data_IF_033542340789
#
_entry.id   IF_033542340789
#
_cell.length_a   1.000
_cell.length_b   1.000
_cell.length_c   1.000
_cell.angle_alpha   90.00
_cell.angle_beta   90.00
_cell.angle_gamma   90.00
#
_symmetry.space_group_name_H-M   'P 1'
#
loop_
_entity.id
_entity.type
_entity.pdbx_description
1 polymer ?
#
# COMPACT_ATOMS: atom_id res chain seq x y z
N UNK A 1 0.02 15.43 27.49
CA UNK A 1 -0.53 14.87 26.26
C UNK A 1 1.47 14.12 25.49
N UNK A 2 1.22 13.06 26.32
CA UNK A 2 2.74 11.98 25.98
C UNK A 2 2.21 11.56 24.47
N UNK A 3 2.73 11.62 23.15
CA UNK A 3 2.42 10.68 22.25
C UNK A 3 3.31 9.51 22.38
N UNK A 4 2.45 8.36 22.35
CA UNK A 4 3.01 6.64 22.34
C UNK A 4 4.49 6.81 21.12
N UNK A 5 5.29 7.14 21.58
CA UNK A 5 6.47 6.91 20.98
C UNK A 5 6.72 4.77 21.32
N UNK A 6 6.27 4.18 20.27
CA UNK A 6 6.55 2.88 20.67
C UNK A 6 7.76 2.68 20.00
N UNK A 7 9.05 2.22 20.63
CA UNK A 7 10.45 2.22 21.13
C UNK A 7 10.28 0.80 20.18
N UNK A 8 10.72 0.84 18.86
CA UNK A 8 10.93 -0.61 17.98
C UNK A 8 12.38 -0.83 18.49
N UNK A 9 12.19 -1.72 18.77
CA UNK A 9 13.55 -2.63 19.68
C UNK A 9 14.00 -3.31 18.05
N UNK A 10 14.93 -3.14 17.60
CA UNK A 10 15.69 -3.57 16.14
C UNK A 10 15.81 -5.31 16.74
N UNK A 11 14.98 -6.17 16.28
CA UNK A 11 15.46 -7.49 16.69
C UNK A 11 16.45 -8.35 15.42
N UNK A 12 17.55 -8.47 16.15
CA UNK A 12 18.91 -8.79 15.50
C UNK A 12 18.49 -10.06 14.73
N UNK A 13 17.34 -10.42 14.13
CA UNK A 13 17.74 -11.95 13.80
C UNK A 13 16.75 -11.86 11.89
N UNK A 14 16.77 -10.42 11.87
CA UNK A 14 15.94 -10.29 10.05
C UNK A 14 16.98 -10.28 9.21
N UNK A 15 17.40 -10.83 8.09
CA UNK A 15 18.12 -10.39 7.00
C UNK A 15 17.70 -9.53 6.32
N UNK A 16 16.65 -8.68 6.02
CA UNK A 16 15.97 -7.92 5.12
C UNK A 16 15.67 -6.74 5.98
N UNK A 17 16.55 -5.57 5.92
CA UNK A 17 16.29 -4.20 6.44
C UNK A 17 16.21 -3.16 5.40
N UNK A 18 15.26 -1.75 6.10
CA UNK A 18 14.62 -1.03 5.44
C UNK A 18 16.19 -0.23 4.56
N UNK A 19 17.35 -0.30 5.20
CA UNK A 19 18.56 -0.49 4.25
C UNK A 19 18.96 -0.76 3.09
N UNK A 20 18.33 -2.53 3.35
CA UNK A 20 18.77 -3.11 2.08
C UNK A 20 17.50 -2.89 1.13
N UNK A 21 16.16 -2.68 1.27
CA UNK A 21 14.96 -2.27 0.36
C UNK A 21 15.73 -0.40 -0.40
N UNK A 22 16.15 -0.10 0.74
CA UNK A 22 16.79 1.34 0.04
C UNK A 22 17.93 1.17 -1.16
N UNK A 23 18.84 0.39 -0.60
CA UNK A 23 19.69 -0.23 -1.62
C UNK A 23 19.30 -0.58 -2.68
N UNK A 24 18.17 -1.41 -2.68
CA UNK A 24 17.59 -1.88 -4.28
C UNK A 24 17.10 -1.02 -5.19
N UNK A 25 16.51 0.28 -4.27
CA UNK A 25 15.66 1.24 -4.81
C UNK A 25 16.78 2.35 -5.85
N UNK A 26 18.26 2.36 -4.81
CA UNK A 26 19.16 3.15 -5.12
C UNK A 26 19.53 2.32 -6.67
N UNK A 27 20.17 1.21 -6.71
CA UNK A 27 20.44 -0.04 -7.69
C UNK A 27 19.94 0.08 -8.66
N UNK A 28 18.43 0.01 -8.74
CA UNK A 28 17.49 0.20 -9.69
C UNK A 28 17.41 1.47 -10.44
N UNK A 29 17.56 2.65 -9.76
CA UNK A 29 17.50 3.94 -10.12
C UNK A 29 19.17 4.65 -11.21
N UNK A 30 19.70 3.75 -10.27
CA UNK A 30 21.20 3.98 -11.21
C UNK A 30 21.32 3.27 -12.62
N UNK A 31 20.44 2.00 -12.83
CA UNK A 31 20.29 1.34 -14.20
C UNK A 31 19.39 2.16 -14.67
N UNK A 32 18.56 2.74 -14.48
CA UNK A 32 17.14 3.38 -15.51
C UNK A 32 18.29 4.30 -16.69
N UNK A 33 17.71 3.52 -17.84
CA UNK A 33 17.97 4.96 -18.98
C UNK A 33 16.84 6.03 -19.36
N UNK A 34 15.64 5.30 -19.02
CA UNK A 34 14.42 5.81 -19.52
C UNK A 34 14.57 7.42 -18.95
N UNK A 35 14.05 8.25 -19.54
CA UNK A 35 13.62 9.42 -19.20
C UNK A 35 12.32 9.36 -18.46
N UNK A 36 12.07 10.40 -17.33
CA UNK A 36 10.76 10.33 -16.58
C UNK A 36 10.89 10.32 -14.78
N UNK A 37 9.88 10.30 -14.21
CA UNK A 37 9.61 10.02 -12.92
C UNK A 37 8.72 8.83 -12.88
N UNK A 38 9.04 8.79 -11.25
CA UNK A 38 8.04 7.66 -10.84
C UNK A 38 7.42 7.28 -9.19
N UNK A 39 6.72 7.25 -9.23
CA UNK A 39 6.19 6.82 -7.47
C UNK A 39 6.99 5.45 -7.50
N UNK A 40 7.25 4.57 -6.10
CA UNK A 40 7.12 3.38 -5.91
C UNK A 40 7.06 2.89 -4.62
N UNK A 41 6.52 1.59 -4.95
CA UNK A 41 6.05 0.78 -3.32
C UNK A 41 7.09 -0.39 -3.39
N UNK A 42 7.85 -0.77 -3.18
CA UNK A 42 8.97 -1.87 -2.75
C UNK A 42 8.71 -2.52 -1.02
N UNK A 43 7.61 -4.00 -1.28
CA UNK A 43 7.78 -4.59 -0.52
C UNK A 43 8.76 -6.21 -0.22
N UNK A 44 9.31 -6.30 0.96
CA UNK A 44 9.58 -7.62 1.12
C UNK A 44 8.96 -8.26 2.47
N UNK A 45 8.74 -9.48 2.36
CA UNK A 45 8.42 -10.54 3.75
C UNK A 45 9.43 -11.19 4.06
N UNK A 46 10.10 -10.63 5.34
CA UNK A 46 10.76 -11.54 6.24
C UNK A 46 9.94 -12.14 7.58
N UNK A 47 10.31 -13.58 7.93
CA UNK A 47 8.99 -13.57 8.15
C UNK A 47 7.90 -13.63 8.94
N UNK A 48 7.30 -13.00 9.76
CA UNK A 48 6.16 -12.30 10.65
C UNK A 48 5.98 -10.75 9.83
N UNK A 49 7.21 -10.44 9.24
CA UNK A 49 7.18 -8.85 8.99
C UNK A 49 7.22 -8.68 7.48
N UNK A 50 6.13 -7.86 7.38
CA UNK A 50 6.21 -6.86 5.59
C UNK A 50 6.76 -5.72 6.17
N UNK A 51 8.14 -5.25 5.37
CA UNK A 51 9.17 -4.18 4.86
C UNK A 51 8.79 -3.92 3.67
N UNK A 52 8.58 -2.40 3.83
CA UNK A 52 8.43 -1.55 2.36
C UNK A 52 8.71 -0.02 2.70
N UNK A 53 9.38 -0.40 1.40
CA UNK A 53 10.16 1.55 1.45
C UNK A 53 8.76 1.71 0.30
N UNK A 54 8.28 2.83 0.53
CA UNK A 54 7.37 3.61 -0.43
C UNK A 54 7.89 5.16 -0.47
N UNK A 55 7.84 5.70 -1.85
CA UNK A 55 8.07 6.91 -2.22
C UNK A 55 6.37 7.54 -3.08
N UNK A 56 6.15 8.59 -3.09
CA UNK A 56 4.88 8.88 -3.51
C UNK A 56 3.87 8.34 -2.87
N UNK A 57 2.94 7.95 -3.92
CA UNK A 57 1.13 7.96 -3.44
C UNK A 57 0.76 6.27 -3.94
N UNK A 58 1.67 5.40 -4.97
CA UNK A 58 1.98 4.28 -4.54
C UNK A 58 2.03 3.94 -3.32
N UNK A 59 1.10 2.35 -2.83
CA UNK A 59 1.15 2.17 -1.54
C UNK A 59 1.12 0.81 -1.39
N UNK A 60 0.28 0.24 0.14
CA UNK A 60 -0.15 -0.77 0.50
C UNK A 60 -0.79 -0.42 1.77
N UNK A 61 -1.55 -1.85 1.51
CA UNK A 61 -3.00 -2.00 2.80
C UNK A 61 -2.54 -3.20 3.40
N UNK A 62 -2.99 -3.58 4.69
CA UNK A 62 -3.10 -5.01 5.21
C UNK A 62 -4.74 -5.28 5.38
N UNK A 63 -4.94 -6.52 5.22
CA UNK A 63 -6.57 -6.31 5.56
C UNK A 63 -6.47 -7.65 6.53
N UNK A 64 -6.98 -7.68 7.67
CA UNK A 64 -6.98 -8.45 8.93
C UNK A 64 -8.59 -9.01 9.24
N UNK A 65 -8.79 -9.98 9.17
CA UNK A 65 -10.07 -11.01 9.69
C UNK A 65 -11.56 -9.71 9.27
N UNK A 66 -11.37 -9.09 7.97
CA UNK A 66 -12.20 -8.25 7.02
C UNK A 66 -12.08 -6.33 7.47
N UNK A 67 -11.58 -6.80 7.89
CA UNK A 67 -11.50 -4.92 8.39
C UNK A 67 -9.97 -4.56 7.51
N UNK A 68 -9.53 -3.03 7.83
CA UNK A 68 -8.02 -2.39 7.23
C UNK A 68 -7.18 -2.38 8.58
N UNK A 69 -6.22 -2.76 8.80
CA UNK A 69 -5.61 -3.18 9.95
C UNK A 69 -4.43 -2.51 9.80
N UNK A 70 -4.28 -1.96 8.14
CA UNK A 70 -2.94 -1.19 8.16
C UNK A 70 -3.21 -0.64 6.92
N UNK A 71 -3.19 1.24 6.43
CA UNK A 71 -2.81 1.55 5.02
C UNK A 71 -1.47 2.23 5.41
N UNK A 72 -0.71 2.58 4.56
CA UNK A 72 0.13 3.26 4.00
C UNK A 72 -0.01 4.68 3.50
N UNK A 73 0.40 5.96 4.62
CA UNK A 73 -0.12 7.04 3.89
C UNK A 73 0.44 7.41 2.92
N UNK A 74 -0.16 7.95 1.89
CA UNK A 74 0.35 8.40 1.12
C UNK A 74 1.33 9.46 0.65
N UNK A 75 2.27 9.69 0.08
CA UNK A 75 3.17 10.67 -0.04
C UNK A 75 3.07 12.36 -0.64
N UNK A 76 2.82 13.42 -0.69
CA UNK A 76 2.44 13.89 -1.46
C UNK A 76 3.32 15.36 -0.83
N UNK A 77 3.97 16.33 -2.10
CA UNK A 77 4.02 17.68 -1.56
C UNK A 77 2.73 19.00 -1.88
N UNK A 78 1.49 18.12 -2.24
CA UNK A 78 0.15 18.77 -2.78
C UNK A 78 -0.49 18.08 -3.73
N UNK A 79 -2.27 18.45 -3.09
CA UNK A 79 -2.76 17.61 -3.64
C UNK A 79 -2.68 16.72 -5.46
N UNK A 80 -2.93 15.93 -5.80
CA UNK A 80 -2.26 14.78 -6.88
C UNK A 80 -1.31 15.55 -7.28
N UNK A 81 0.21 15.42 -6.28
CA UNK A 81 1.76 15.71 -6.73
C UNK A 81 2.26 15.26 -5.53
N UNK A 82 2.47 13.62 -6.34
CA UNK A 82 2.92 12.88 -5.59
C UNK A 82 4.72 12.98 -4.96
N UNK A 83 5.55 13.26 -4.01
CA UNK A 83 7.14 12.58 -4.29
C UNK A 83 7.30 11.70 -5.66
N UNK A 84 8.19 11.30 -5.90
CA UNK A 84 9.03 10.64 -7.05
C UNK A 84 10.09 10.78 -7.41
N UNK A 85 10.68 9.50 -7.64
CA UNK A 85 11.94 9.29 -8.02
C UNK A 85 12.11 9.59 -9.49
N UNK A 86 13.23 10.09 -9.99
CA UNK A 86 13.80 10.30 -11.32
C UNK A 86 15.06 10.60 -11.65
N UNK A 87 15.72 9.88 -12.52
CA UNK A 87 17.31 9.70 -12.93
C UNK A 87 18.03 11.05 -12.75
N UNK A 88 19.06 11.32 -11.87
CA UNK A 88 19.82 12.14 -11.49
C UNK A 88 19.52 13.81 -11.86
N UNK A 89 18.52 13.47 -11.34
CA UNK A 89 17.62 14.76 -11.29
C UNK A 89 17.72 15.65 -9.89
N UNK A 90 18.55 16.48 -8.99
CA UNK A 90 18.24 17.13 -7.77
C UNK A 90 16.77 17.04 -6.99
N UNK A 91 15.99 17.64 -8.00
CA UNK A 91 14.40 17.90 -7.71
C UNK A 91 13.94 16.32 -7.16
N UNK A 92 14.21 15.33 -7.53
CA UNK A 92 13.49 14.07 -7.25
C UNK A 92 14.69 12.89 -6.40
N UNK A 93 14.77 13.20 -5.44
CA UNK A 93 15.55 12.54 -4.28
C UNK A 93 15.18 11.31 -3.70
N UNK A 94 15.83 10.41 -3.42
CA UNK A 94 15.46 9.09 -2.80
C UNK A 94 15.49 9.39 -1.04
N UNK A 95 15.56 10.63 -0.81
CA UNK A 95 15.75 10.95 0.66
C UNK A 95 13.84 10.92 0.97
N UNK A 96 13.12 11.54 0.30
CA UNK A 96 12.50 11.38 0.76
C UNK A 96 11.22 10.40 0.91
N UNK A 97 12.00 8.80 0.41
CA UNK A 97 11.41 7.68 0.65
C UNK A 97 10.60 7.17 2.31
N UNK A 98 10.01 6.72 2.71
CA UNK A 98 9.53 6.07 3.68
C UNK A 98 9.41 4.72 4.17
N UNK A 99 10.21 4.23 5.19
CA UNK A 99 10.23 3.07 4.99
C UNK A 99 9.20 2.38 6.66
N UNK A 100 8.36 1.25 5.88
CA UNK A 100 7.69 0.77 7.03
C UNK A 100 8.09 -0.95 7.13
N UNK A 101 7.74 -1.14 8.79
CA UNK A 101 7.74 -2.44 9.26
C UNK A 101 6.45 -2.60 9.71
N UNK A 102 5.47 -3.36 9.19
CA UNK A 102 4.14 -4.21 9.49
C UNK A 102 4.14 -5.75 10.47
N UNK A 103 4.28 -6.09 11.10
CA UNK A 103 3.65 -7.55 11.94
C UNK A 103 2.42 -8.14 11.29
N UNK A 104 2.69 -8.81 10.35
CA UNK A 104 2.00 -9.98 9.61
C UNK A 104 1.46 -11.03 10.46
N UNK A 105 0.06 -11.10 10.63
CA UNK A 105 -0.72 -12.44 10.82
C UNK A 105 -1.36 -13.50 9.63
N UNK A 106 -1.37 -14.80 10.29
CA UNK A 106 -1.73 -15.75 9.48
C UNK A 106 -3.19 -15.38 9.06
N UNK A 107 -3.47 -15.58 7.89
CA UNK A 107 -5.18 -14.99 6.94
C UNK A 107 -5.39 -13.22 6.77
N UNK A 108 -3.96 -12.79 6.66
CA UNK A 108 -3.75 -11.51 6.45
C UNK A 108 -3.38 -11.50 5.02
N UNK A 109 -4.48 -10.55 4.09
CA UNK A 109 -4.38 -10.05 2.66
C UNK A 109 -3.82 -8.78 2.90
N UNK A 110 -2.28 -8.44 2.29
CA UNK A 110 -1.31 -7.75 1.61
C UNK A 110 -2.00 -6.94 0.33
N UNK A 111 -2.70 -5.62 0.23
CA UNK A 111 -2.67 -4.73 -1.35
C UNK A 111 -1.86 -3.86 -1.61
N UNK A 112 -0.52 -4.60 -2.34
CA UNK A 112 0.06 -3.05 -2.88
C UNK A 112 -0.54 -2.53 -4.37
N UNK A 113 -0.35 -1.26 -4.54
CA UNK A 113 -1.45 -1.07 -5.69
C UNK A 113 -1.36 0.54 -6.03
N UNK A 114 -1.17 1.14 -7.21
CA UNK A 114 -1.04 2.43 -7.51
C UNK A 114 -1.85 3.27 -7.22
N UNK A 115 -1.89 4.74 -6.63
CA UNK A 115 -3.04 5.16 -6.33
C UNK A 115 -4.28 5.38 -7.56
N UNK A 116 -3.92 4.82 -8.73
CA UNK A 116 -5.00 4.33 -9.33
C UNK A 116 -6.34 3.83 -9.03
N UNK A 117 -5.69 2.60 -7.43
CA UNK A 117 -7.12 1.68 -6.80
C UNK A 117 -7.16 2.20 -5.92
N UNK A 118 -5.93 3.37 -5.51
CA UNK A 118 -7.03 3.93 -4.07
C UNK A 118 -7.42 5.27 -3.61
N UNK A 119 -7.08 5.83 -4.84
CA UNK A 119 -8.17 7.16 -5.74
C UNK A 119 -9.62 7.05 -5.96
N UNK A 120 -9.84 5.75 -6.45
CA UNK A 120 -10.78 5.52 -6.85
C UNK A 120 -12.00 4.24 -6.05
N UNK A 121 -10.93 3.75 -4.99
CA UNK A 121 -12.10 2.62 -3.93
C UNK A 121 -12.04 2.97 -2.64
N UNK A 122 -13.04 3.33 -1.61
CA UNK A 122 -12.39 3.44 -0.74
C UNK A 122 -11.97 2.31 0.24
N UNK A 123 -11.21 2.65 1.32
CA UNK A 123 -10.44 1.46 2.32
C UNK A 123 -11.49 0.38 2.31
N UNK A 124 -12.79 0.83 3.05
CA UNK A 124 -13.89 -0.06 3.60
C UNK A 124 -14.18 -1.22 2.02
N UNK A 125 -14.40 -0.56 0.73
CA UNK A 125 -15.29 -0.72 0.04
C UNK A 125 -13.89 -2.01 -0.91
N UNK A 126 -12.36 -1.95 -0.47
CA UNK A 126 -11.62 -2.46 -0.73
C UNK A 126 -11.32 -4.06 0.14
N UNK A 127 -11.34 -3.58 1.65
CA UNK A 127 -11.81 -4.36 2.49
C UNK A 127 -13.08 -5.75 2.30
N UNK A 128 -14.18 -4.45 1.64
CA UNK A 128 -15.37 -5.80 1.86
C UNK A 128 -15.49 -6.59 0.57
N UNK A 129 -14.98 -6.06 -0.42
CA UNK A 129 -14.63 -6.94 -2.19
C UNK A 129 -14.04 -8.36 -1.66
N UNK A 130 -12.31 -7.65 -0.77
CA UNK A 130 -11.65 -9.14 -0.69
C UNK A 130 -12.09 -10.20 0.09
N UNK A 131 -12.90 -9.90 1.28
CA UNK A 131 -13.76 -10.63 2.45
C UNK A 131 -15.00 -11.21 1.57
N UNK A 132 -15.62 -10.47 0.42
CA UNK A 132 -16.67 -11.55 -0.05
C UNK A 132 -16.01 -12.63 -0.96
N UNK A 133 -15.11 -11.92 -1.46
CA UNK A 133 -14.17 -12.79 -2.39
C UNK A 133 -14.40 -14.39 -1.43
N UNK A 134 -13.49 -14.68 -0.81
CA UNK A 134 -12.59 -15.34 0.42
C UNK A 134 -14.21 -15.94 0.91
N UNK A 135 -15.03 -15.07 1.18
CA UNK A 135 -16.29 -15.99 1.79
C UNK A 135 -16.97 -17.03 0.94
N UNK A 136 -16.98 -16.66 -0.50
CA UNK A 136 -18.06 -17.11 -1.24
C UNK A 136 -17.24 -18.02 -2.21
N UNK A 137 -15.86 -18.33 -2.12
CA UNK A 137 -14.35 -19.01 -2.56
C UNK A 137 -13.33 -19.42 -1.32
N UNK A 138 -13.51 -19.75 -0.39
CA UNK A 138 -12.54 -19.87 0.39
C UNK A 138 -10.53 -20.13 -0.87
N UNK A 139 -10.60 -20.95 -1.59
CA UNK A 139 -9.32 -21.34 -2.58
C UNK A 139 -9.10 -20.23 -3.55
N UNK A 140 -9.79 -19.40 -3.36
CA UNK A 140 -9.58 -18.02 -4.51
C UNK A 140 -8.20 -17.41 -4.89
N UNK A 141 -7.49 -17.74 -5.16
CA UNK A 141 -5.90 -16.97 -5.94
C UNK A 141 -5.97 -15.54 -5.43
N UNK A 142 -4.56 -14.99 -5.28
CA UNK A 142 -4.49 -13.96 -5.22
C UNK A 142 -4.82 -12.91 -6.35
N UNK A 143 -4.23 -13.44 -7.01
CA UNK A 143 -4.14 -12.72 -8.84
C UNK A 143 -5.82 -12.99 -9.28
N UNK A 144 -6.68 -13.50 -8.71
CA UNK A 144 -8.24 -13.21 -9.00
C UNK A 144 -8.76 -12.11 -8.13
N UNK A 145 -8.35 -11.68 -6.77
CA UNK A 145 -8.51 -10.64 -5.95
C UNK A 145 -7.65 -9.46 -6.63
N UNK A 146 -6.61 -9.24 -7.04
CA UNK A 146 -5.99 -8.64 -7.84
C UNK A 146 -6.80 -7.88 -8.99
N UNK A 147 -7.12 -8.90 -9.82
CA UNK A 147 -7.78 -8.86 -10.76
C UNK A 147 -9.38 -8.01 -10.41
N UNK A 148 -9.96 -8.28 -9.78
CA UNK A 148 -11.30 -8.03 -9.20
C UNK A 148 -11.21 -6.37 -8.25
N UNK A 149 -10.40 -6.31 -7.35
CA UNK A 149 -9.45 -4.86 -7.26
C UNK A 149 -9.68 -3.90 -8.63
N UNK A 150 -8.87 -4.28 -9.22
CA UNK A 150 -8.26 -3.49 -10.32
C UNK A 150 -9.71 -3.10 -11.47
N UNK A 151 -10.43 -4.40 -11.76
CA UNK A 151 -11.60 -3.97 -12.13
C UNK A 151 -12.40 -2.87 -11.83
N UNK A 152 -12.59 -3.00 -10.21
CA UNK A 152 -13.52 -2.19 -9.53
C UNK A 152 -12.88 -1.22 -9.56
N UNK A 153 -11.80 -0.72 -9.16
CA UNK A 153 -11.24 0.80 -9.48
C UNK A 153 -11.78 1.41 -11.01
N UNK A 154 -11.38 0.18 -11.67
CA UNK A 154 -11.85 0.98 -13.10
C UNK A 154 -13.73 1.62 -13.33
N UNK A 155 -13.98 0.61 -12.86
CA UNK A 155 -15.82 0.54 -12.98
C UNK A 155 -15.94 1.81 -12.07
N UNK A 156 -15.02 1.83 -10.74
CA UNK A 156 -15.78 3.31 -9.75
C UNK A 156 -15.53 4.63 -10.28
N UNK A 157 -14.59 5.18 -11.30
CA UNK A 157 -14.01 5.79 -12.01
C UNK A 157 -14.92 6.16 -13.12
N UNK A 158 -15.41 5.27 -14.12
CA UNK A 158 -16.16 5.22 -15.10
C UNK A 158 -17.32 5.69 -14.70
N UNK A 159 -18.04 5.24 -13.44
CA UNK A 159 -19.50 5.54 -12.93
C UNK A 159 -20.16 6.00 -11.55
N UNK A 160 -18.85 6.62 -10.87
CA UNK A 160 -19.15 6.87 -9.60
C UNK A 160 -18.65 8.55 -9.89
N UNK A 161 -19.75 9.31 -8.88
CA UNK A 161 -18.84 10.80 -8.63
C UNK A 161 -18.43 11.08 -6.96
N UNK A 162 -18.70 9.69 -6.66
CA UNK A 162 -18.30 9.69 -5.05
C UNK A 162 -16.67 8.61 -5.22
N UNK A 163 -15.99 9.16 -5.31
CA UNK A 163 -14.80 8.26 -5.05
C UNK A 163 -13.81 9.30 -3.95
N UNK A 164 -12.27 8.46 -3.46
CA UNK A 164 -11.46 9.22 -2.34
C UNK A 164 -11.02 10.47 -3.30
N UNK A 165 -10.57 10.42 -4.70
CA UNK A 165 -10.02 10.83 -5.32
C UNK A 165 -10.95 12.15 -5.31
N UNK A 166 -12.72 12.26 -5.54
CA UNK A 166 -13.31 13.09 -5.78
C UNK A 166 -13.50 13.91 -4.26
N UNK A 167 -13.60 13.23 -3.54
CA UNK A 167 -13.63 13.85 -2.06
C UNK A 167 -11.96 14.40 -1.61
N UNK A 168 -11.22 14.25 -1.80
CA UNK A 168 -10.06 14.95 -1.75
C UNK A 168 -9.86 16.09 -2.62
N UNK A 169 -10.32 15.92 -3.96
CA UNK A 169 -10.38 17.02 -4.86
C UNK A 169 -11.25 18.62 -4.19
N UNK A 170 -12.35 17.78 -3.50
CA UNK A 170 -13.12 19.11 -2.90
C UNK A 170 -12.57 19.34 -1.80
N UNK A 171 -11.95 18.35 -0.86
CA UNK A 171 -11.44 19.14 0.17
C UNK A 171 -10.25 19.91 -0.06
N UNK A 172 -9.33 20.17 -1.08
CA UNK A 172 -8.39 20.81 -1.68
C UNK A 172 -8.79 22.17 -2.12
N UNK A 173 -10.04 22.62 -2.31
CA UNK A 173 -10.93 23.39 -2.85
C UNK A 173 -11.07 23.68 -4.40
N UNK A 174 -10.69 22.38 -5.13
CA UNK A 174 -10.53 22.47 -6.56
C UNK A 174 -12.06 22.16 -6.76
N UNK A 175 -12.31 22.68 -8.14
CA UNK A 175 -13.51 22.44 -8.95
C UNK A 175 -14.25 20.97 -8.72
N UNK A 176 -15.73 21.56 -8.26
CA UNK A 176 -16.22 20.25 -8.44
C UNK A 176 -16.80 18.99 -9.51
N UNK A 177 -15.39 18.53 -9.59
CA UNK A 177 -15.03 17.67 -10.52
C UNK A 177 -15.82 16.52 -9.72
N UNK A 178 -17.51 16.16 -10.15
CA UNK A 178 -17.94 14.72 -10.63
C UNK A 178 -16.98 13.59 -10.99
N UNK A 179 -16.48 13.10 -10.14
CA UNK A 179 -15.88 11.59 -11.01
C UNK A 179 -14.65 11.00 -10.24
N UNK A 180 -14.17 9.70 -10.38
CA UNK A 180 -12.98 9.04 -10.13
C UNK A 180 -12.25 9.87 -11.21
N UNK A 181 -10.60 8.97 -10.33
CA UNK A 181 -9.77 9.37 -11.49
C UNK A 181 -9.60 8.83 -12.67
N UNK A 182 -9.47 9.03 -14.13
CA UNK A 182 -8.99 7.76 -15.10
C UNK A 182 -7.23 8.17 -14.68
N UNK A 183 -6.88 6.75 -14.77
CA UNK A 183 -5.42 6.29 -14.03
C UNK A 183 -5.08 5.02 -14.38
N UNK A 184 -4.24 4.78 -14.58
CA UNK A 184 -3.33 3.54 -14.67
C UNK A 184 -3.25 2.55 -13.08
N UNK A 185 -4.15 1.46 -13.26
CA UNK A 185 -4.56 0.56 -12.25
C UNK A 185 -3.85 -0.65 -12.02
N UNK A 186 -2.56 -0.48 -11.22
CA UNK A 186 -2.06 -1.78 -10.84
C UNK A 186 -2.40 -2.14 -9.35
N UNK A 187 -2.30 -3.60 -9.11
CA UNK A 187 -2.96 -4.09 -7.96
C UNK A 187 -1.74 -5.77 -7.57
N UNK A 188 -1.23 -5.71 -6.36
CA UNK A 188 -0.41 -6.78 -6.54
C UNK A 188 -1.14 -7.38 -5.14
N UNK A 189 -1.68 -8.67 -5.01
CA UNK A 189 -2.15 -9.23 -4.13
C UNK A 189 -1.27 -10.60 -3.13
N UNK A 190 -1.04 -10.55 -1.92
CA UNK A 190 -0.69 -11.36 -1.20
C UNK A 190 -1.25 -11.97 0.23
N UNK A 191 -1.36 -13.03 -0.16
CA UNK A 191 -2.21 -14.23 1.22
C UNK A 191 -1.15 -14.72 1.97
N UNK A 192 -1.26 -14.06 3.46
CA UNK A 192 -0.64 -14.73 4.41
C UNK A 192 -1.12 -16.05 5.11
N UNK A 193 -0.17 -16.93 4.93
CA UNK A 193 -0.26 -18.55 5.27
C UNK A 193 0.29 -18.85 6.78
N UNK A 194 -0.05 -19.59 7.54
CA UNK A 194 0.28 -20.48 8.47
C UNK A 194 1.45 -20.70 8.53
N UNK A 195 2.07 -21.39 7.23
CA UNK A 195 3.20 -21.92 7.18
C UNK A 195 4.57 -21.30 7.30
N UNK A 196 3.84 -20.48 7.25
CA UNK A 196 5.50 -19.27 7.22
C UNK A 196 5.50 -18.74 8.55
N UNK A 197 5.00 -18.48 9.92
CA UNK A 197 5.05 -18.07 10.85
C UNK A 197 5.69 -19.09 12.14
N UNK A 198 7.25 -18.80 12.65
CA UNK A 198 7.28 -19.34 13.53
C UNK A 198 6.05 -19.30 14.67
N UNK A 199 6.09 -20.54 15.30
CA UNK A 199 4.88 -20.75 16.74
C UNK A 199 4.96 -20.08 17.55
N UNK A 200 6.54 -19.09 17.49
CA UNK A 200 6.45 -18.41 18.98
C UNK A 200 6.42 -17.34 19.24
N UNK A 201 6.28 -16.57 18.16
CA UNK A 201 6.15 -15.23 17.95
C UNK A 201 4.82 -14.24 18.27
N UNK A 202 4.15 -14.11 19.05
CA UNK A 202 2.95 -13.28 20.17
C UNK A 202 2.52 -12.67 18.45
N UNK A 203 0.86 -12.82 18.03
CA UNK A 203 0.23 -12.13 16.67
C UNK A 203 -0.21 -11.43 17.04
N UNK A 204 0.35 -9.88 16.10
CA UNK A 204 -0.20 -8.71 16.55
C UNK A 204 -2.16 -8.86 16.86
N UNK A 205 -2.63 -8.20 17.73
CA UNK A 205 -3.51 -8.09 18.71
C UNK A 205 -4.92 -7.43 17.81
N UNK A 206 -5.76 -7.63 17.33
CA UNK A 206 -6.97 -7.06 16.72
C UNK A 206 -7.04 -5.64 17.29
N UNK A 207 -6.68 -4.70 16.80
CA UNK A 207 -7.21 -2.97 17.37
C UNK A 207 -9.09 -3.52 17.79
N UNK A 208 -9.14 -3.48 19.14
CA UNK A 208 -10.30 -3.21 19.96
C UNK A 208 -10.88 -1.98 19.27
N UNK A 209 -11.75 -1.96 18.42
CA UNK A 209 -13.33 -0.95 17.88
C UNK A 209 -13.48 -0.28 19.66
N UNK A 210 -12.75 0.96 19.32
CA UNK A 210 -14.14 1.98 20.20
C UNK A 210 -14.87 2.64 20.02
#
# INVERSE_FOLDING_TARGET
>A
MSACKAQIKELSHCGITGSLLQGVLKSALAGTTARGTSTACVGAVDGPFLRVLSIGDSGFMVLRGGAVAYHSPPQHKGFNFPYQIGRVDPAYPLDCAKSFTVQLAPGDVVVAATDGLFDNLFDDDIAALVTRMRAERPRRTADEMARALAAAAVTAYTRSEDTPFAAASRAAGLLPGTGGKPDDVTAVVVTVCSSNFPAHLPLPQRASSS
#
